data_IF_789536019882
#
_entry.id   IF_789536019882
#
_cell.length_a   1.000
_cell.length_b   1.000
_cell.length_c   1.000
_cell.angle_alpha   90.00
_cell.angle_beta   90.00
_cell.angle_gamma   90.00
#
_symmetry.space_group_name_H-M   'P 1'
#
loop_
_entity.id
_entity.type
_entity.pdbx_description
1 polymer ?
#
# COMPACT_ATOMS: atom_id res chain seq x y z
N UNK A 1 -21.30 22.06 38.46
CA UNK A 1 -21.39 20.22 38.62
C UNK A 1 -20.49 19.75 37.31
N UNK A 2 -19.72 18.80 37.66
CA UNK A 2 -18.30 18.14 36.98
C UNK A 2 -19.04 17.24 36.18
N UNK A 3 -18.47 16.52 34.85
CA UNK A 3 -18.49 15.22 34.52
C UNK A 3 -19.42 15.04 33.16
N UNK A 4 -18.93 14.41 32.35
CA UNK A 4 -18.01 13.53 31.83
C UNK A 4 -18.01 13.66 30.17
N UNK A 5 -17.11 13.43 29.14
CA UNK A 5 -16.93 13.74 28.21
C UNK A 5 -16.92 11.84 27.74
N UNK A 6 -18.13 11.35 27.58
CA UNK A 6 -18.32 10.23 26.96
C UNK A 6 -17.17 9.87 25.72
N UNK A 7 -15.86 9.20 25.65
CA UNK A 7 -15.38 8.85 24.81
C UNK A 7 -15.56 7.29 24.51
N UNK A 8 -16.50 7.31 23.29
CA UNK A 8 -16.87 5.68 22.74
C UNK A 8 -15.48 5.38 22.44
N UNK A 9 -14.87 4.36 23.28
CA UNK A 9 -13.81 3.60 23.22
C UNK A 9 -13.95 3.24 21.45
N UNK A 10 -12.29 3.23 21.34
CA UNK A 10 -12.60 2.65 19.39
C UNK A 10 -12.37 0.96 20.07
N UNK A 11 -13.10 0.15 20.06
CA UNK A 11 -13.21 -1.02 19.86
C UNK A 11 -11.59 -1.61 18.63
N UNK A 12 -10.47 -1.87 19.55
CA UNK A 12 -9.42 -2.32 18.78
C UNK A 12 -9.89 -3.54 18.01
N UNK A 13 -10.37 -3.82 16.35
CA UNK A 13 -10.40 -5.17 16.31
C UNK A 13 -9.35 -6.24 16.06
N UNK A 14 -9.31 -6.84 16.48
CA UNK A 14 -8.60 -8.55 17.15
C UNK A 14 -7.85 -8.49 15.84
N UNK A 15 -6.83 -8.20 15.63
CA UNK A 15 -5.62 -8.76 14.85
C UNK A 15 -5.70 -10.32 14.23
N UNK A 16 -6.69 -10.61 13.18
CA UNK A 16 -6.62 -11.98 12.78
C UNK A 16 -5.50 -12.35 12.09
N UNK A 17 -4.92 -13.54 12.41
CA UNK A 17 -3.59 -14.17 12.29
C UNK A 17 -3.99 -14.81 10.84
N UNK A 18 -3.37 -14.48 10.06
CA UNK A 18 -3.94 -15.98 9.40
C UNK A 18 -4.82 -16.75 8.68
N UNK A 19 -5.28 -15.53 7.43
CA UNK A 19 -6.08 -16.08 6.36
C UNK A 19 -4.40 -16.44 5.19
N UNK A 20 -4.59 -17.03 4.49
CA UNK A 20 -3.67 -16.79 2.91
C UNK A 20 -4.59 -15.78 2.16
N UNK A 21 -4.65 -14.79 2.61
CA UNK A 21 -5.14 -13.92 2.05
C UNK A 21 -5.11 -13.52 0.67
N UNK A 22 -5.40 -14.35 -0.21
CA UNK A 22 -5.29 -14.39 -1.47
C UNK A 22 -5.82 -12.78 -2.42
N UNK A 23 -5.61 -12.30 -3.37
CA UNK A 23 -6.09 -11.38 -3.93
C UNK A 23 -7.23 -11.69 -4.49
N UNK A 24 -8.01 -10.58 -5.23
CA UNK A 24 -8.85 -11.29 -6.06
C UNK A 24 -8.89 -12.29 -7.25
N UNK A 25 -7.88 -11.90 -7.80
CA UNK A 25 -7.07 -13.20 -8.43
C UNK A 25 -6.95 -14.62 -8.25
N UNK A 26 -6.54 -15.02 -6.28
CA UNK A 26 -6.28 -16.31 -6.01
C UNK A 26 -4.90 -16.52 -5.80
N UNK A 27 -4.18 -15.33 -6.17
CA UNK A 27 -2.67 -15.80 -5.95
C UNK A 27 -1.83 -14.81 -4.92
N UNK A 28 -1.35 -15.98 -4.54
CA UNK A 28 -0.26 -15.31 -3.25
C UNK A 28 0.41 -13.68 -3.93
N UNK A 29 0.36 -12.63 -3.49
CA UNK A 29 1.09 -11.82 -3.50
C UNK A 29 2.13 -11.75 -4.45
N UNK A 30 1.66 -11.94 -6.01
CA UNK A 30 2.86 -12.28 -6.95
C UNK A 30 2.68 -10.38 -7.59
N UNK A 31 4.05 -10.08 -7.70
CA UNK A 31 4.96 -8.59 -8.45
C UNK A 31 4.08 -8.30 -9.04
N UNK A 32 3.83 -9.41 -10.07
CA UNK A 32 3.35 -9.61 -12.03
C UNK A 32 1.88 -9.50 -11.53
N UNK A 33 0.73 -9.76 -10.58
CA UNK A 33 -0.07 -9.77 -10.65
C UNK A 33 -0.63 -8.50 -10.25
N UNK A 34 -0.22 -8.18 -8.88
CA UNK A 34 -0.24 -6.06 -8.92
C UNK A 34 0.05 -5.66 -9.73
N UNK A 35 0.77 -5.70 -10.46
CA UNK A 35 1.54 -5.03 -11.75
C UNK A 35 -0.25 -4.73 -12.47
N UNK A 36 -0.12 -5.78 -13.60
CA UNK A 36 -1.64 -6.28 -14.43
C UNK A 36 -2.50 -5.35 -13.58
N UNK A 37 -2.76 -5.87 -12.28
CA UNK A 37 -3.91 -5.29 -11.91
C UNK A 37 -4.13 -3.60 -11.50
N UNK A 38 -2.75 -3.03 -11.22
CA UNK A 38 -3.00 -1.88 -11.23
C UNK A 38 -2.70 -1.17 -12.87
N UNK A 39 -2.12 -1.93 -13.80
CA UNK A 39 -2.74 -1.73 -15.23
C UNK A 39 -3.99 -1.55 -15.85
N UNK A 40 -4.69 -2.76 -15.52
CA UNK A 40 -6.36 -2.89 -16.15
C UNK A 40 -6.81 -2.01 -14.88
N UNK A 41 -6.95 -0.97 -14.17
CA UNK A 41 -7.86 -0.28 -13.32
C UNK A 41 -7.27 1.33 -13.93
N UNK A 42 -6.13 1.12 -14.76
CA UNK A 42 -5.50 2.82 -15.15
C UNK A 42 -5.12 3.33 -14.05
N UNK A 43 -4.31 2.67 -12.89
CA UNK A 43 -4.13 3.34 -11.81
C UNK A 43 -2.27 3.78 -12.24
N UNK A 44 -2.16 4.69 -13.04
CA UNK A 44 -1.03 5.30 -13.59
C UNK A 44 -0.48 6.68 -12.59
N UNK A 45 0.20 6.58 -12.23
CA UNK A 45 0.97 7.90 -10.99
C UNK A 45 1.20 8.81 -11.05
N UNK A 46 0.58 10.28 -11.62
CA UNK A 46 1.21 11.22 -12.07
C UNK A 46 2.17 11.76 -11.46
N UNK A 47 3.54 12.69 -12.59
CA UNK A 47 4.54 12.81 -11.97
C UNK A 47 5.09 13.60 -10.34
N UNK A 48 3.85 14.52 -10.39
CA UNK A 48 3.67 15.07 -9.19
C UNK A 48 3.51 14.30 -7.88
N UNK A 49 3.10 12.49 -7.87
CA UNK A 49 2.95 11.77 -7.76
C UNK A 49 3.39 10.90 -7.52
N UNK A 50 5.13 11.18 -7.59
CA UNK A 50 5.84 10.25 -7.72
C UNK A 50 6.29 9.74 -6.46
N UNK A 51 6.70 8.71 -5.78
CA UNK A 51 7.45 8.41 -4.75
C UNK A 51 9.31 8.34 -4.63
N UNK A 52 9.48 8.05 -6.32
CA UNK A 52 10.97 7.84 -6.26
C UNK A 52 11.32 9.45 -6.49
N UNK A 53 11.92 10.09 -5.92
CA UNK A 53 13.12 11.55 -5.81
C UNK A 53 14.44 11.79 -7.15
N UNK A 54 14.49 12.51 -7.72
CA UNK A 54 15.38 12.94 -8.66
C UNK A 54 17.09 12.32 -8.57
N UNK A 55 17.23 12.42 -7.05
CA UNK A 55 18.47 11.72 -6.52
C UNK A 55 18.19 10.14 -6.49
N UNK A 56 17.06 9.47 -6.46
CA UNK A 56 17.30 8.50 -6.08
C UNK A 56 17.08 7.63 -7.84
N UNK A 57 16.80 8.58 -8.54
CA UNK A 57 17.10 8.06 -10.49
C UNK A 57 18.82 8.28 -10.56
N UNK A 58 19.05 9.34 -9.81
CA UNK A 58 20.94 9.29 -10.32
C UNK A 58 21.95 8.32 -9.96
N UNK A 59 21.58 7.86 -9.13
CA UNK A 59 21.85 6.60 -7.81
C UNK A 59 22.12 5.44 -8.74
N UNK A 60 20.30 4.94 -9.42
CA UNK A 60 20.02 4.27 -9.99
C UNK A 60 20.94 4.23 -11.69
N UNK A 61 21.11 5.69 -12.20
CA UNK A 61 22.02 5.57 -13.21
C UNK A 61 23.36 5.61 -13.14
N UNK A 62 24.16 5.61 -11.76
CA UNK A 62 25.59 5.89 -11.64
C UNK A 62 25.95 3.95 -11.21
N UNK A 63 25.09 3.74 -10.93
CA UNK A 63 25.31 1.78 -10.24
C UNK A 63 24.71 1.14 -10.96
N UNK A 64 24.05 1.30 -12.76
CA UNK A 64 23.40 0.66 -13.22
C UNK A 64 24.67 -0.51 -14.03
N UNK A 65 24.87 -1.83 -13.56
CA UNK A 65 25.66 -3.09 -13.61
C UNK A 65 24.76 -3.69 -14.89
#
# INVERSE_FOLDING_TARGET
MTRTKKTRGRKRATRNKGTTKKNKLGVKNSLVNNINARRKRGHSRSKKHTTVSRKNYQKMEENWQ
#
